data_IF_318694546936
#
_entry.id   IF_318694546936
#
_cell.length_a   1.000
_cell.length_b   1.000
_cell.length_c   1.000
_cell.angle_alpha   90.00
_cell.angle_beta   90.00
_cell.angle_gamma   90.00
#
_symmetry.space_group_name_H-M   'P 1'
#
loop_
_entity.id
_entity.type
_entity.pdbx_description
1 polymer ?
#
# COMPACT_ATOMS: atom_id res chain seq x y z
N UNK A 1 -13.81 14.03 -8.33
CA UNK A 1 -11.91 14.82 -8.30
C UNK A 1 -11.96 16.02 -9.33
N UNK A 2 -11.30 16.59 -8.55
CA UNK A 2 -10.88 18.25 -9.54
C UNK A 2 -9.60 18.17 -9.49
N UNK A 3 -8.94 17.49 -10.39
CA UNK A 3 -7.48 18.07 -10.50
C UNK A 3 -7.41 19.31 -10.86
N UNK A 4 -6.09 19.90 -9.97
CA UNK A 4 -5.69 21.08 -9.58
C UNK A 4 -4.19 21.20 -9.57
N UNK A 5 -3.13 21.90 -9.30
CA UNK A 5 -2.22 22.78 -9.33
C UNK A 5 -2.42 23.00 -7.56
N UNK A 6 -3.74 23.28 -7.26
CA UNK A 6 -4.14 24.01 -6.12
C UNK A 6 -4.53 23.09 -4.96
N UNK A 7 -4.64 21.52 -5.18
CA UNK A 7 -5.02 20.87 -3.99
C UNK A 7 -4.03 20.51 -3.55
N UNK A 8 -4.33 20.82 -1.84
CA UNK A 8 -3.30 21.04 -0.93
C UNK A 8 -2.46 19.85 -0.96
N UNK A 9 -1.17 19.83 -0.63
CA UNK A 9 0.00 19.01 -0.03
C UNK A 9 -0.37 18.18 0.58
N UNK A 10 -1.46 18.17 1.47
CA UNK A 10 -1.88 17.53 2.61
C UNK A 10 -2.60 16.34 2.32
N UNK A 11 -2.30 15.86 1.34
CA UNK A 11 -2.93 14.76 0.89
C UNK A 11 -4.69 14.95 0.42
N UNK A 12 -4.82 15.89 -0.47
CA UNK A 12 -5.84 17.06 -0.18
C UNK A 12 -6.83 17.54 0.94
N UNK A 13 -7.84 17.75 0.76
CA UNK A 13 -8.76 18.75 1.70
C UNK A 13 -10.29 18.09 1.28
N UNK A 14 -10.83 18.90 1.61
CA UNK A 14 -12.52 18.25 1.63
C UNK A 14 -13.33 18.78 0.09
N UNK A 15 -13.97 17.84 -0.63
CA UNK A 15 -14.26 17.86 -1.73
C UNK A 15 -13.00 17.84 -2.62
N UNK A 16 -11.66 18.46 -2.50
CA UNK A 16 -10.14 17.88 -3.42
C UNK A 16 -9.65 16.72 -3.18
N UNK A 17 -10.84 15.08 -3.12
CA UNK A 17 -10.16 14.12 -3.13
C UNK A 17 -8.93 14.01 -3.98
N UNK A 18 -7.70 12.90 -3.45
CA UNK A 18 -6.67 12.50 -4.29
C UNK A 18 -7.16 11.05 -4.21
N UNK A 19 -6.30 10.43 -5.36
CA UNK A 19 -6.28 9.30 -4.69
C UNK A 19 -4.70 9.03 -5.38
N UNK A 20 -4.37 8.29 -4.25
CA UNK A 20 -2.78 7.48 -3.77
C UNK A 20 -2.11 6.18 -4.53
N UNK A 21 -1.56 6.06 -5.38
CA UNK A 21 -0.79 4.77 -5.54
C UNK A 21 0.35 4.29 -5.00
N UNK A 22 0.40 3.27 -4.12
CA UNK A 22 1.43 3.65 -3.29
C UNK A 22 1.98 1.88 -2.88
N UNK A 23 2.69 2.02 -3.87
CA UNK A 23 3.93 0.63 -3.69
C UNK A 23 4.78 0.55 -2.88
N UNK A 24 4.96 -0.60 -2.11
CA UNK A 24 6.11 -1.05 -1.46
C UNK A 24 6.64 -1.89 -1.48
N UNK A 25 7.95 -2.29 -1.35
CA UNK A 25 9.14 -3.20 -1.50
C UNK A 25 9.05 -4.40 -0.32
N UNK A 26 7.99 -4.23 0.78
CA UNK A 26 7.48 -5.46 1.89
C UNK A 26 6.23 -6.09 1.10
N UNK A 27 5.72 -5.29 0.47
CA UNK A 27 4.35 -6.24 0.09
C UNK A 27 4.54 -7.03 -1.13
N UNK A 28 5.91 -6.14 -1.98
CA UNK A 28 5.98 -6.92 -3.35
C UNK A 28 6.88 -8.43 -2.72
N UNK A 29 7.82 -8.19 -1.95
CA UNK A 29 8.54 -9.29 -1.21
C UNK A 29 7.47 -10.14 -0.76
N UNK A 30 6.52 -9.74 -0.22
CA UNK A 30 5.41 -10.94 0.57
C UNK A 30 4.73 -11.80 -0.81
N UNK A 31 4.96 -10.92 -1.65
CA UNK A 31 4.05 -11.61 -2.94
C UNK A 31 4.74 -12.55 -3.66
N UNK A 32 6.22 -12.42 -3.50
CA UNK A 32 7.35 -13.13 -4.35
C UNK A 32 7.99 -14.34 -3.56
N UNK A 33 7.66 -14.01 -2.40
CA UNK A 33 8.40 -15.35 -1.53
C UNK A 33 8.03 -15.24 -0.31
N UNK A 34 6.45 -15.08 -0.13
CA UNK A 34 5.70 -15.69 0.85
C UNK A 34 5.78 -14.27 1.68
N UNK A 35 4.80 -14.54 2.53
CA UNK A 35 4.67 -13.79 3.96
C UNK A 35 5.89 -13.39 4.93
N UNK A 36 6.13 -12.53 5.10
CA UNK A 36 7.51 -12.69 5.90
C UNK A 36 7.12 -12.09 7.37
N UNK A 37 6.74 -12.75 8.19
CA UNK A 37 6.14 -13.23 9.40
C UNK A 37 7.31 -12.60 10.52
N UNK A 38 7.39 -12.24 11.78
CA UNK A 38 8.35 -11.90 12.75
C UNK A 38 9.49 -13.03 12.65
N UNK A 39 8.78 -14.18 13.10
CA UNK A 39 9.51 -15.45 13.12
C UNK A 39 10.58 -15.85 12.03
N UNK A 40 9.88 -15.55 10.64
CA UNK A 40 10.85 -15.45 9.37
C UNK A 40 11.88 -14.45 9.44
N UNK A 41 11.48 -13.20 9.83
CA UNK A 41 12.95 -12.30 10.18
C UNK A 41 13.97 -12.40 11.11
N UNK A 42 13.40 -12.89 12.28
CA UNK A 42 14.03 -13.04 13.36
C UNK A 42 13.67 -14.49 13.61
N UNK A 43 14.59 -15.35 13.47
CA UNK A 43 14.87 -17.06 14.00
C UNK A 43 14.67 -17.45 15.34
N UNK A 44 15.24 -16.08 16.29
CA UNK A 44 15.47 -16.56 17.49
C UNK A 44 14.24 -15.79 18.63
N UNK A 45 13.02 -14.89 17.60
CA UNK A 45 12.23 -14.04 18.07
C UNK A 45 11.20 -15.15 18.46
N UNK A 46 11.10 -14.93 20.10
CA UNK A 46 9.93 -15.89 20.45
C UNK A 46 8.72 -14.41 21.08
N UNK A 47 7.65 -15.31 20.80
CA UNK A 47 6.19 -14.53 21.04
C UNK A 47 5.84 -15.14 22.42
N UNK A 48 5.40 -14.43 23.53
CA UNK A 48 5.05 -15.29 24.83
C UNK A 48 3.69 -16.16 24.57
N UNK A 49 3.43 -17.17 25.41
CA UNK A 49 3.47 -18.07 24.81
C UNK A 49 1.78 -18.47 24.73
N UNK A 50 1.82 -18.99 23.27
CA UNK A 50 0.21 -19.39 22.98
C UNK A 50 0.04 -21.05 22.65
N UNK A 51 -0.67 -21.59 23.51
CA UNK A 51 -0.77 -22.97 23.74
C UNK A 51 -1.10 -24.00 22.52
N UNK A 52 -1.33 -23.27 21.40
CA UNK A 52 -1.00 -23.90 20.02
C UNK A 52 -0.05 -24.30 18.90
N UNK A 53 0.77 -23.46 19.33
CA UNK A 53 1.77 -22.79 18.56
C UNK A 53 3.20 -24.03 18.85
N UNK A 54 3.56 -24.88 17.89
CA UNK A 54 4.92 -25.96 18.16
C UNK A 54 6.27 -24.84 17.45
N UNK A 55 7.12 -24.70 18.17
CA UNK A 55 8.70 -24.95 17.22
C UNK A 55 8.93 -25.12 15.62
N UNK A 56 8.95 -23.74 15.09
CA UNK A 56 9.22 -22.38 15.35
C UNK A 56 8.35 -21.65 15.39
N UNK A 57 7.34 -21.87 16.30
CA UNK A 57 6.44 -20.96 16.72
C UNK A 57 5.02 -20.80 15.41
N UNK A 58 4.79 -21.91 15.03
CA UNK A 58 3.82 -22.08 13.77
C UNK A 58 2.71 -22.84 14.35
N UNK A 59 1.41 -21.86 14.22
CA UNK A 59 -0.12 -22.50 14.07
C UNK A 59 0.04 -24.07 13.24
N UNK A 60 -0.61 -25.36 13.61
CA UNK A 60 -0.84 -26.31 12.99
C UNK A 60 -1.57 -25.72 11.73
N UNK A 61 -1.83 -26.41 10.50
CA UNK A 61 -2.12 -26.07 9.04
C UNK A 61 -3.83 -26.07 9.53
N UNK A 62 -4.48 -26.70 10.18
CA UNK A 62 -5.85 -26.55 10.70
C UNK A 62 -6.81 -25.85 11.22
N UNK A 63 -5.49 -24.42 11.81
CA UNK A 63 -5.65 -23.42 12.81
C UNK A 63 -5.73 -22.33 11.64
N UNK A 64 -5.80 -22.69 10.71
CA UNK A 64 -6.33 -21.47 9.05
C UNK A 64 -7.58 -21.18 9.18
N UNK A 65 -8.56 -21.55 10.16
CA UNK A 65 -9.91 -21.56 10.26
C UNK A 65 -10.13 -20.09 11.10
N UNK A 66 -11.93 -19.66 10.65
CA UNK A 66 -12.12 -18.33 11.47
C UNK A 66 -12.26 -17.99 12.84
N UNK A 67 -12.75 -19.44 13.45
CA UNK A 67 -12.71 -20.24 14.68
C UNK A 67 -11.23 -19.53 15.48
N UNK A 68 -10.16 -20.24 15.15
CA UNK A 68 -8.66 -20.03 15.44
C UNK A 68 -8.51 -18.19 15.35
N UNK A 69 -8.86 -17.51 13.68
CA UNK A 69 -8.27 -16.39 13.64
C UNK A 69 -9.11 -15.45 14.88
N UNK A 70 -10.24 -15.83 15.63
CA UNK A 70 -11.14 -14.88 16.53
C UNK A 70 -10.86 -14.68 17.96
N UNK A 71 -10.22 -16.42 18.45
CA UNK A 71 -9.22 -16.65 19.24
C UNK A 71 -8.15 -16.16 19.71
N UNK A 72 -7.28 -15.76 18.46
CA UNK A 72 -5.99 -14.96 18.69
C UNK A 72 -5.77 -13.37 18.69
N UNK A 73 -7.18 -12.87 18.96
CA UNK A 73 -7.52 -11.82 19.41
C UNK A 73 -6.69 -10.83 18.84
N UNK A 74 -6.70 -10.78 16.80
CA UNK A 74 -6.45 -9.81 16.40
C UNK A 74 -7.02 -10.44 14.94
N UNK A 75 -8.01 -9.83 15.31
CA UNK A 75 -9.64 -9.65 13.96
C UNK A 75 -9.17 -7.90 13.41
N UNK A 76 -7.98 -7.94 13.60
CA UNK A 76 -7.23 -7.21 11.96
C UNK A 76 -6.34 -7.70 11.67
N UNK A 77 -7.35 -8.91 11.04
CA UNK A 77 -6.52 -9.44 9.63
C UNK A 77 -5.79 -8.28 9.07
N UNK A 78 -4.86 -7.76 8.97
CA UNK A 78 -3.98 -6.80 8.27
C UNK A 78 -3.71 -6.83 7.33
N UNK A 79 -4.68 -6.99 6.43
CA UNK A 79 -5.24 -7.26 5.24
C UNK A 79 -3.98 -8.59 4.69
N UNK A 80 -4.19 -9.62 5.36
CA UNK A 80 -2.62 -10.84 4.70
C UNK A 80 -2.63 -10.61 3.32
N UNK A 81 -1.76 -9.97 2.91
CA UNK A 81 -1.64 -9.60 1.61
C UNK A 81 -2.73 -10.16 0.27
N UNK A 82 -3.85 -9.24 0.52
CA UNK A 82 -4.85 -10.32 -0.11
C UNK A 82 -5.25 -10.27 -1.22
N UNK A 83 -4.05 -9.07 -1.89
CA UNK A 83 -4.00 -8.69 -3.04
C UNK A 83 -2.62 -9.32 -3.80
N UNK A 84 -2.89 -9.81 -5.24
CA UNK A 84 -1.96 -10.28 -5.72
C UNK A 84 -0.74 -8.99 -6.19
N UNK A 85 -1.02 -7.88 -6.02
CA UNK A 85 -0.58 -6.83 -5.90
C UNK A 85 0.49 -6.10 -5.20
N UNK A 86 1.37 -5.50 -5.20
CA UNK A 86 2.09 -4.57 -4.40
C UNK A 86 1.78 -3.01 -4.04
N UNK A 87 0.81 -2.99 -4.78
CA UNK A 87 0.49 -1.17 -5.20
C UNK A 87 -1.16 -1.77 -4.20
N UNK A 88 -0.83 -0.83 -3.56
CA UNK A 88 -2.45 -0.41 -2.80
C UNK A 88 -2.94 0.92 -3.59
N UNK A 89 -4.25 1.09 -3.46
CA UNK A 89 -5.15 2.45 -3.42
C UNK A 89 -5.55 2.88 -2.69
N UNK A 90 -5.36 4.09 -2.29
CA UNK A 90 -6.03 4.92 -0.97
C UNK A 90 -6.34 6.29 -1.63
N UNK A 91 -7.81 6.51 -0.89
CA UNK A 91 -8.22 7.77 -1.03
C UNK A 91 -8.58 8.79 -0.11
N UNK A 92 -8.04 9.83 -0.44
CA UNK A 92 -8.03 10.72 0.63
C UNK A 92 -8.95 12.31 0.86
N UNK A 93 -9.33 12.88 1.50
CA UNK A 93 -9.25 14.17 1.30
C UNK A 93 -9.03 14.75 2.85
N UNK A 94 -7.77 15.09 2.70
CA UNK A 94 -6.66 15.89 3.88
C UNK A 94 -5.99 14.18 4.52
N UNK A 95 -5.05 13.99 5.37
CA UNK A 95 -4.05 13.40 5.85
C UNK A 95 -5.17 12.45 6.84
N UNK A 96 -5.79 13.37 7.56
CA UNK A 96 -6.33 12.49 8.44
C UNK A 96 -7.58 11.26 7.92
N UNK A 97 -8.03 11.79 6.41
CA UNK A 97 -8.73 10.72 6.29
C UNK A 97 -8.84 9.54 5.23
N UNK A 98 -7.47 9.26 5.06
CA UNK A 98 -6.37 8.66 4.17
C UNK A 98 -7.20 6.76 4.54
N UNK A 99 -7.43 6.62 3.77
CA UNK A 99 -8.47 5.02 3.66
C UNK A 99 -8.44 4.15 2.19
N UNK A 100 -7.88 3.13 2.64
CA UNK A 100 -8.46 2.62 1.32
C UNK A 100 -9.54 2.38 0.30
N UNK A 101 -9.20 2.61 -0.63
CA UNK A 101 -9.97 2.30 -2.03
C UNK A 101 -10.92 0.91 -1.96
N UNK A 102 -12.14 0.88 -2.24
CA UNK A 102 -12.81 -0.32 -1.36
C UNK A 102 -12.50 -1.21 -2.98
N UNK A 103 -12.56 -1.02 -4.45
CA UNK A 103 -12.27 -1.40 -5.68
C UNK A 103 -10.71 -1.14 -5.75
N UNK A 104 -9.81 -2.43 -5.43
CA UNK A 104 -8.58 -2.03 -6.41
C UNK A 104 -8.31 -2.65 -7.66
N UNK A 105 -7.35 -1.91 -8.36
CA UNK A 105 -6.74 -2.15 -10.12
C UNK A 105 -5.89 -1.89 -10.19
N UNK A 106 -5.36 -1.35 -9.36
CA UNK A 106 -3.29 -0.75 -9.80
C UNK A 106 -2.89 -2.17 -9.61
N UNK A 107 -1.63 -2.39 -10.82
CA UNK A 107 -0.44 -3.08 -10.56
C UNK A 107 0.84 -2.13 -10.22
N UNK A 108 1.72 -3.01 -10.08
CA UNK A 108 3.13 -2.46 -9.76
C UNK A 108 3.87 -3.73 -9.60
N UNK A 109 5.68 -2.88 -10.05
CA UNK A 109 6.66 -3.86 -10.13
C UNK A 109 7.64 -2.86 -10.25
N UNK A 110 8.69 -3.33 -8.58
CA UNK A 110 10.16 -2.70 -8.26
C UNK A 110 10.75 -3.39 -8.41
N UNK A 111 12.02 -3.00 -8.96
CA UNK A 111 13.75 -3.48 -9.44
C UNK A 111 14.69 -2.38 -8.80
N UNK A 112 15.47 -2.92 -7.53
CA UNK A 112 16.24 -2.38 -7.33
C UNK A 112 18.02 -2.99 -7.79
N UNK A 113 18.27 -2.02 -8.17
CA UNK A 113 19.76 -2.26 -9.15
C UNK A 113 20.44 -1.18 -9.16
N UNK A 114 21.65 -1.13 -8.69
CA UNK A 114 22.84 -0.08 -8.53
C UNK A 114 21.91 0.63 -8.06
N UNK A 115 21.83 0.61 -6.61
CA UNK A 115 21.54 1.50 -5.63
C UNK A 115 20.37 2.07 -4.84
N UNK A 116 19.50 2.09 -6.57
CA UNK A 116 18.48 2.44 -6.90
C UNK A 116 16.64 1.56 -7.03
N UNK A 117 16.18 2.20 -6.57
CA UNK A 117 14.58 1.58 -6.84
C UNK A 117 13.72 2.08 -8.25
N UNK A 118 13.63 0.69 -9.23
CA UNK A 118 12.49 1.48 -10.58
C UNK A 118 11.83 0.83 -10.14
N UNK A 119 10.84 1.62 -10.22
CA UNK A 119 9.19 1.22 -10.07
C UNK A 119 8.12 1.74 -11.16
N UNK A 120 7.78 0.42 -11.08
CA UNK A 120 6.62 0.64 -12.35
C UNK A 120 4.99 0.50 -11.61
N UNK A 121 4.45 1.66 -11.92
CA UNK A 121 2.80 1.17 -11.66
C UNK A 121 1.86 1.55 -12.59
N UNK A 122 1.05 1.09 -12.67
CA UNK A 122 0.24 0.25 -13.68
C UNK A 122 -1.34 0.20 -13.30
N UNK A 123 -2.41 1.43 -13.66
CA UNK A 123 -3.79 1.45 -13.59
C UNK A 123 -4.39 1.67 -15.05
N UNK A 124 -5.29 1.21 -14.80
CA UNK A 124 -6.25 1.46 -16.35
C UNK A 124 -6.92 3.17 -16.51
N UNK A 125 -7.07 3.34 -17.62
CA UNK A 125 -7.60 4.72 -17.58
C UNK A 125 -8.85 4.92 -17.28
N UNK A 126 -9.55 4.01 -17.37
CA UNK A 126 -10.99 3.95 -16.83
C UNK A 126 -11.20 2.79 -16.51
N UNK A 127 -11.70 3.11 -14.86
CA UNK A 127 -11.90 1.97 -14.16
C UNK A 127 -14.00 2.34 -13.74
N UNK A 128 -14.81 1.25 -14.40
CA UNK A 128 -16.14 1.82 -14.35
C UNK A 128 -16.37 1.20 -12.94
N UNK A 129 -17.50 1.96 -12.73
CA UNK A 129 -18.06 1.41 -11.06
C UNK A 129 -17.28 2.76 -10.16
N UNK A 130 -16.28 3.11 -10.49
CA UNK A 130 -15.13 3.86 -9.52
C UNK A 130 -15.06 5.40 -9.32
N UNK A 131 -15.16 5.64 -8.22
CA UNK A 131 -14.75 7.33 -8.03
C UNK A 131 -12.98 7.58 -7.97
N UNK A 132 -12.60 7.32 -9.41
CA UNK A 132 -10.97 7.55 -9.58
C UNK A 132 -11.02 9.00 -10.43
N UNK A 133 -9.79 9.74 -10.39
CA UNK A 133 -9.39 10.72 -11.16
C UNK A 133 -9.46 10.00 -12.14
N UNK A 134 -9.89 10.62 -13.57
CA UNK A 134 -9.56 10.06 -15.36
C UNK A 134 -8.32 10.57 -15.41
N UNK A 135 -7.64 9.77 -16.26
CA UNK A 135 -6.52 10.30 -17.14
C UNK A 135 -6.01 9.35 -18.38
N UNK A 136 -5.35 9.88 -19.30
CA UNK A 136 -5.30 9.31 -20.26
C UNK A 136 -4.97 10.10 -21.48
N UNK A 137 -5.01 9.37 -23.13
CA UNK A 137 -5.06 10.29 -24.10
C UNK A 137 -5.71 11.52 -23.60
N UNK A 138 -5.75 12.79 -24.24
CA UNK A 138 -6.40 13.72 -24.41
C UNK A 138 -6.96 14.39 -22.89
N UNK A 139 -6.52 13.47 -22.27
CA UNK A 139 -7.04 14.36 -20.74
C UNK A 139 -6.00 14.41 -19.92
N UNK A 140 -6.15 15.32 -19.08
CA UNK A 140 -5.46 16.30 -18.01
C UNK A 140 -5.30 15.91 -16.98
N UNK A 141 -4.39 15.32 -15.82
CA UNK A 141 -4.45 15.11 -14.35
C UNK A 141 -3.12 15.88 -13.80
N UNK A 142 -3.15 15.93 -12.71
CA UNK A 142 -1.65 16.54 -11.69
C UNK A 142 -1.49 15.54 -11.14
N UNK A 143 0.00 15.07 -10.71
CA UNK A 143 0.16 14.14 -10.07
C UNK A 143 1.59 14.88 -9.07
N UNK A 144 1.25 13.98 -7.48
CA UNK A 144 2.68 14.40 -6.43
C UNK A 144 3.20 13.45 -6.46
N UNK A 145 4.49 13.42 -5.32
CA UNK A 145 5.30 12.09 -5.40
C UNK A 145 5.87 12.48 -3.73
N UNK A 146 5.79 11.08 -3.29
CA UNK A 146 5.94 10.71 -2.01
C UNK A 146 7.05 9.33 -2.25
N UNK A 147 8.09 9.26 -1.10
CA UNK A 147 9.02 8.57 -0.97
C UNK A 147 9.77 8.70 1.00
N UNK A 148 9.22 7.04 0.94
CA UNK A 148 9.84 6.61 2.02
C UNK A 148 10.88 5.83 1.93
N UNK A 149 12.78 6.35 2.76
CA UNK A 149 13.66 5.42 2.78
C UNK A 149 13.38 4.85 4.09
N UNK A 150 13.01 3.28 3.96
CA UNK A 150 12.96 2.26 4.90
C UNK A 150 13.96 1.97 5.95
N UNK A 151 15.52 2.24 4.95
CA UNK A 151 16.54 2.13 6.15
C UNK A 151 16.95 3.43 6.68
N UNK A 152 16.24 4.14 6.52
CA UNK A 152 16.54 5.89 7.49
C UNK A 152 15.56 5.85 8.49
N UNK A 153 14.71 4.35 8.53
CA UNK A 153 13.35 4.15 9.39
C UNK A 153 12.17 5.10 9.21
N UNK A 154 11.98 5.63 7.41
CA UNK A 154 10.71 6.43 7.12
C UNK A 154 9.64 5.51 5.91
N UNK A 155 8.73 5.91 7.71
CA UNK A 155 7.20 5.25 7.64
C UNK A 155 5.96 6.15 7.95
N UNK A 156 4.75 5.64 7.14
CA UNK A 156 3.72 7.00 7.51
C UNK A 156 3.93 8.18 6.93
N UNK A 157 3.71 8.80 8.04
CA UNK A 157 4.14 10.37 7.67
C UNK A 157 5.95 10.49 7.26
N UNK A 158 6.57 9.77 8.10
CA UNK A 158 8.15 10.22 7.72
C UNK A 158 8.34 10.02 6.16
N UNK A 159 8.42 11.24 5.70
CA UNK A 159 8.45 10.82 4.03
C UNK A 159 9.51 11.87 3.06
N UNK A 160 9.99 12.25 2.18
CA UNK A 160 9.99 12.95 1.37
C UNK A 160 8.63 13.16 0.08
N UNK A 161 8.64 14.54 0.02
CA UNK A 161 7.54 15.17 -1.08
C UNK A 161 7.74 15.63 -2.20
N UNK A 162 7.35 15.78 -3.27
CA UNK A 162 7.82 16.81 -4.40
C UNK A 162 7.17 18.22 -3.80
N UNK A 163 5.98 18.29 -2.98
CA UNK A 163 5.52 19.54 -2.31
C UNK A 163 5.33 20.37 -3.45
N UNK A 164 4.61 20.03 -4.82
CA UNK A 164 3.90 20.07 -5.53
C UNK A 164 2.85 19.63 -6.22
N UNK A 165 2.44 19.91 -7.17
CA UNK A 165 1.14 18.97 -7.88
C UNK A 165 1.64 19.36 -9.59
N UNK A 166 2.00 18.52 -10.20
CA UNK A 166 2.83 18.14 -11.28
C UNK A 166 2.27 18.26 -12.31
N UNK A 167 1.82 18.34 -13.77
CA UNK A 167 0.82 18.53 -14.68
C UNK A 167 1.36 17.63 -15.60
N UNK A 168 0.04 16.59 -15.76
CA UNK A 168 0.71 14.95 -16.02
C UNK A 168 -0.37 14.90 -17.36
N UNK A 169 -0.21 15.09 -18.64
CA UNK A 169 -0.85 14.50 -19.68
C UNK A 169 0.24 13.20 -20.18
N UNK A 170 -0.64 12.49 -21.06
CA UNK A 170 -0.58 11.16 -21.64
C UNK A 170 -0.48 11.65 -22.81
N UNK A 171 -0.06 11.82 -23.88
CA UNK A 171 0.31 11.50 -24.95
C UNK A 171 0.12 10.41 -25.88
#
# INVERSE_FOLDING_TARGET
YKPSADVPVTMGDKSQRVLILHWSAFRQENIEKGYSDTAKIYPNYAYDWYPHADPPYRYPENWANQYALNYIGGEKVFRKNTFNTPVREVIAEGYGSSTWKDIQGAEGKGVYRNGKWHVVIKRVFVEESTSNPEWGPGKETFASFAVWDGANGEVGARKSLSYSWIRLKVE
#
